data_IF_291274715188
#
_entry.id   IF_291274715188
#
_cell.length_a   1.000
_cell.length_b   1.000
_cell.length_c   1.000
_cell.angle_alpha   90.00
_cell.angle_beta   90.00
_cell.angle_gamma   90.00
#
_symmetry.space_group_name_H-M   'P 1'
#
loop_
_entity.id
_entity.type
_entity.pdbx_description
1 polymer ?
#
# COMPACT_ATOMS: atom_id res chain seq x y z
N UNK A 1 18.04 19.20 58.25
CA UNK A 1 16.93 18.51 58.47
C UNK A 1 15.51 19.08 58.03
N UNK A 2 15.48 18.43 56.87
CA UNK A 2 13.88 18.24 56.01
C UNK A 2 13.70 19.89 55.00
N UNK A 3 13.53 19.77 53.96
CA UNK A 3 13.50 19.19 53.14
C UNK A 3 11.54 19.50 52.47
N UNK A 4 11.51 20.20 51.32
CA UNK A 4 9.76 20.23 51.02
C UNK A 4 10.17 21.16 50.32
N UNK A 5 10.33 21.35 48.85
CA UNK A 5 10.04 20.81 47.64
C UNK A 5 8.63 21.72 47.31
N UNK A 6 9.33 22.61 46.75
CA UNK A 6 7.70 23.47 45.94
C UNK A 6 7.31 22.39 44.25
N UNK A 7 6.45 21.66 44.41
CA UNK A 7 6.39 21.14 43.46
C UNK A 7 5.88 22.51 42.22
N UNK A 8 6.09 22.68 41.25
CA UNK A 8 5.87 23.50 40.41
C UNK A 8 5.38 22.23 39.35
N UNK A 9 4.51 22.01 38.48
CA UNK A 9 4.07 21.45 37.51
C UNK A 9 4.22 22.07 36.47
N UNK A 10 5.24 21.44 35.55
CA UNK A 10 5.08 22.08 34.23
C UNK A 10 4.52 21.25 34.05
N UNK A 11 3.70 21.40 33.66
CA UNK A 11 2.76 20.77 32.15
C UNK A 11 3.25 21.40 30.96
N UNK A 12 4.28 20.43 30.40
CA UNK A 12 4.28 20.34 28.98
C UNK A 12 3.66 19.40 28.56
N UNK A 13 2.78 21.11 27.94
CA UNK A 13 1.77 20.73 26.43
C UNK A 13 2.43 20.47 25.62
N UNK A 14 2.64 19.32 25.16
CA UNK A 14 3.19 18.90 23.96
C UNK A 14 2.10 19.68 22.92
N UNK A 15 2.15 20.80 22.37
CA UNK A 15 1.02 21.14 21.09
C UNK A 15 1.56 20.06 20.28
N UNK A 16 1.16 19.11 19.79
CA UNK A 16 1.32 18.39 18.26
C UNK A 16 -0.02 18.98 18.00
N UNK A 17 0.62 19.35 16.68
CA UNK A 17 -0.40 19.75 16.12
C UNK A 17 -1.10 18.54 15.69
N UNK A 18 -2.87 19.01 15.80
CA UNK A 18 -3.45 17.63 15.51
C UNK A 18 -3.13 17.44 14.20
N UNK A 19 -2.69 16.18 13.67
CA UNK A 19 -2.80 15.92 12.51
C UNK A 19 -4.15 15.32 12.36
N UNK A 20 -5.17 15.79 11.79
CA UNK A 20 -6.66 15.76 11.74
C UNK A 20 -6.90 14.63 11.44
N UNK A 21 -7.79 13.54 12.03
CA UNK A 21 -8.00 12.13 12.16
C UNK A 21 -9.16 12.38 10.97
N UNK A 22 -9.39 12.86 9.91
CA UNK A 22 -9.35 13.14 8.33
C UNK A 22 -8.31 12.36 8.30
N UNK A 23 -7.24 13.45 7.89
CA UNK A 23 -6.27 12.95 6.85
C UNK A 23 -5.61 12.03 6.81
N UNK A 24 -5.75 10.63 8.08
CA UNK A 24 -4.96 9.41 8.21
C UNK A 24 -6.19 8.76 7.67
N UNK A 25 -7.36 8.99 7.10
CA UNK A 25 -8.26 8.08 6.83
C UNK A 25 -8.56 7.76 5.08
N UNK A 26 -7.91 8.86 4.66
CA UNK A 26 -8.36 8.62 2.87
C UNK A 26 -7.08 8.37 2.24
N UNK A 27 -7.37 7.58 1.20
CA UNK A 27 -6.96 6.91 -0.20
C UNK A 27 -6.05 7.10 -0.85
N UNK A 28 -4.78 7.01 -0.87
CA UNK A 28 -3.52 6.92 -1.94
C UNK A 28 -3.84 6.62 -3.13
N UNK A 29 -3.00 6.76 -3.90
CA UNK A 29 -3.10 6.46 -5.32
C UNK A 29 -1.65 6.21 -6.05
N UNK A 30 -1.30 5.19 -6.30
CA UNK A 30 -0.14 4.87 -7.53
C UNK A 30 0.02 5.47 -8.50
N UNK A 31 1.56 5.65 -8.38
CA UNK A 31 1.60 6.80 -9.67
C UNK A 31 2.39 6.16 -10.49
N UNK A 32 1.91 5.08 -11.40
CA UNK A 32 3.06 4.35 -11.80
C UNK A 32 3.18 4.87 -13.25
N UNK A 33 4.19 5.09 -14.24
CA UNK A 33 4.63 6.15 -15.25
C UNK A 33 5.54 4.91 -16.49
N UNK A 34 4.78 3.69 -16.50
CA UNK A 34 5.33 2.56 -17.43
C UNK A 34 4.56 2.83 -18.98
N UNK A 35 4.55 4.20 -19.49
CA UNK A 35 3.98 4.37 -20.58
C UNK A 35 4.75 6.02 -20.93
N UNK A 36 4.59 5.95 -22.49
CA UNK A 36 5.22 7.08 -23.46
C UNK A 36 4.48 7.51 -24.05
N UNK A 37 2.92 7.74 -23.76
CA UNK A 37 1.77 8.61 -24.03
C UNK A 37 1.41 9.40 -22.69
N UNK A 38 1.69 9.30 -21.76
CA UNK A 38 1.10 9.82 -20.07
C UNK A 38 1.68 11.25 -20.09
N UNK A 39 0.29 11.74 -18.96
CA UNK A 39 0.60 13.24 -19.23
C UNK A 39 1.44 13.87 -18.35
N UNK A 40 2.68 14.92 -18.40
CA UNK A 40 3.40 15.68 -17.91
C UNK A 40 3.82 15.67 -16.24
N UNK A 41 4.12 15.17 -15.51
CA UNK A 41 4.57 15.17 -14.04
C UNK A 41 3.54 16.90 -13.48
N UNK A 42 3.74 17.73 -13.96
CA UNK A 42 2.42 18.83 -13.51
C UNK A 42 1.39 18.26 -13.51
N UNK A 43 0.90 18.06 -14.65
CA UNK A 43 -0.46 17.53 -15.20
C UNK A 43 -1.16 16.92 -14.21
N UNK A 44 -0.11 15.29 -13.76
CA UNK A 44 -0.55 14.28 -13.10
C UNK A 44 -0.52 14.74 -11.72
N UNK A 45 0.33 15.58 -11.07
CA UNK A 45 -0.23 16.27 -9.84
C UNK A 45 -0.98 16.70 -9.46
N UNK A 46 -1.74 17.98 -10.43
CA UNK A 46 -2.63 17.97 -10.61
C UNK A 46 -3.95 17.35 -10.22
N UNK A 47 -4.17 16.38 -11.57
CA UNK A 47 -5.19 15.45 -11.09
C UNK A 47 -5.19 14.68 -9.85
N UNK A 48 -4.15 14.06 -9.64
CA UNK A 48 -4.33 13.39 -8.40
C UNK A 48 -4.46 14.06 -7.30
N UNK A 49 -4.38 15.81 -7.00
CA UNK A 49 -5.34 16.27 -6.08
C UNK A 49 -6.55 16.64 -6.58
N UNK A 50 -6.40 16.69 -7.71
CA UNK A 50 -8.46 16.78 -8.13
C UNK A 50 -9.34 15.71 -8.05
N UNK A 51 -8.33 14.60 -7.73
CA UNK A 51 -9.49 13.40 -7.49
C UNK A 51 -9.22 13.35 -5.34
N UNK A 52 -8.62 14.24 -5.09
CA UNK A 52 -8.51 14.48 -3.39
C UNK A 52 -7.90 13.19 -2.68
N UNK A 53 -6.49 12.51 -3.53
CA UNK A 53 -6.05 11.62 -2.90
C UNK A 53 -5.50 12.53 -2.02
N UNK A 54 -5.10 11.54 -0.57
CA UNK A 54 -4.29 12.25 0.54
C UNK A 54 -3.00 11.77 0.37
N UNK A 55 -2.46 10.81 -0.30
CA UNK A 55 -0.93 10.47 -1.06
C UNK A 55 -1.39 9.47 -2.32
N UNK A 56 0.60 9.40 -2.64
CA UNK A 56 0.57 8.98 -3.86
C UNK A 56 1.78 8.24 -3.89
N UNK A 57 2.23 6.70 -4.39
CA UNK A 57 3.06 6.13 -4.14
C UNK A 57 3.40 6.31 -5.22
N UNK A 58 4.87 6.53 -5.36
CA UNK A 58 6.02 6.60 -6.96
C UNK A 58 6.97 5.16 -6.44
N UNK A 59 7.05 4.59 -8.21
CA UNK A 59 8.08 3.82 -8.29
C UNK A 59 9.57 3.97 -8.01
N UNK A 60 9.67 4.63 -7.73
CA UNK A 60 11.15 5.36 -7.72
C UNK A 60 11.70 6.51 -6.64
N UNK A 61 12.48 7.05 -6.81
CA UNK A 61 12.51 8.55 -5.85
C UNK A 61 13.08 9.85 -6.89
N UNK A 62 12.39 10.12 -7.97
CA UNK A 62 12.63 11.18 -9.08
C UNK A 62 12.52 12.58 -8.23
N UNK A 63 13.36 13.01 -9.02
CA UNK A 63 13.46 14.48 -7.77
C UNK A 63 12.69 15.85 -8.30
N UNK A 64 12.37 15.56 -9.73
CA UNK A 64 11.50 16.39 -10.04
C UNK A 64 10.22 16.54 -9.63
N UNK A 65 9.56 15.08 -9.64
CA UNK A 65 8.63 14.58 -9.13
C UNK A 65 8.52 14.92 -7.74
N UNK A 66 9.45 15.28 -6.73
CA UNK A 66 10.01 15.41 -5.65
C UNK A 66 9.86 16.73 -5.35
N UNK A 67 10.08 17.55 -6.31
CA UNK A 67 10.14 18.94 -6.30
C UNK A 67 8.75 19.39 -6.81
N UNK A 68 7.89 18.93 -7.39
CA UNK A 68 6.63 19.36 -7.76
C UNK A 68 5.76 18.65 -6.86
N UNK A 69 5.95 17.97 -5.48
CA UNK A 69 5.37 17.38 -4.47
C UNK A 69 5.54 18.17 -3.28
N UNK A 70 6.50 19.20 -3.09
CA UNK A 70 6.80 20.71 -2.16
C UNK A 70 5.84 21.34 -1.89
N UNK A 71 5.42 21.21 0.09
CA UNK A 71 4.33 21.91 -0.14
C UNK A 71 3.07 21.73 -0.28
N UNK A 72 2.45 20.41 -0.94
CA UNK A 72 1.65 19.95 -1.09
C UNK A 72 1.20 19.02 0.13
N UNK A 73 -0.30 19.06 0.40
CA UNK A 73 -0.63 17.72 1.73
C UNK A 73 -0.40 16.50 1.29
N UNK A 74 -0.09 16.43 0.26
CA UNK A 74 -0.11 15.20 -0.33
C UNK A 74 1.13 14.42 0.49
N UNK A 75 0.56 12.72 1.19
CA UNK A 75 1.77 12.19 1.49
C UNK A 75 2.33 11.53 0.36
N UNK A 76 3.88 11.35 0.27
CA UNK A 76 4.75 10.60 -0.20
C UNK A 76 5.10 8.88 0.36
N UNK A 77 4.81 7.93 -0.57
CA UNK A 77 5.48 6.89 -0.70
C UNK A 77 6.55 6.89 -2.07
N UNK A 78 7.65 6.64 -1.59
CA UNK A 78 9.01 6.81 -2.55
C UNK A 78 9.36 5.17 -2.60
N UNK A 79 9.85 4.71 -3.53
CA UNK A 79 10.74 3.17 -3.70
C UNK A 79 12.25 3.19 -3.92
N UNK A 80 13.04 2.35 -3.19
CA UNK A 80 14.33 1.98 -3.43
C UNK A 80 14.19 0.82 -5.11
N UNK A 81 14.56 0.96 -5.85
CA UNK A 81 14.72 0.16 -7.39
C UNK A 81 15.09 -1.36 -6.56
N UNK A 82 14.71 -2.52 -7.09
CA UNK A 82 15.26 -4.03 -7.25
C UNK A 82 16.79 -4.13 -6.99
N UNK A 83 16.74 -3.06 -8.47
CA UNK A 83 18.74 -3.39 -8.63
C UNK A 83 19.96 -2.98 -7.80
N UNK A 84 18.48 -2.14 -6.59
CA UNK A 84 19.63 -1.52 -5.72
C UNK A 84 19.62 -2.08 -4.45
N UNK A 85 19.03 -3.12 -4.36
CA UNK A 85 19.03 -3.66 -2.87
C UNK A 85 19.83 -4.23 -2.30
N UNK A 86 20.62 -5.01 -3.34
CA UNK A 86 21.92 -5.58 -2.93
C UNK A 86 23.05 -4.84 -2.16
N UNK A 87 23.16 -3.81 -3.39
CA UNK A 87 24.12 -2.91 -3.54
C UNK A 87 24.09 -2.44 -2.09
N UNK A 88 22.85 -1.98 -1.53
CA UNK A 88 22.62 -0.73 -0.05
C UNK A 88 22.77 -1.98 0.83
N UNK A 89 22.01 -3.20 0.81
CA UNK A 89 22.42 -4.08 1.53
C UNK A 89 23.70 -4.97 2.02
N UNK A 90 24.80 -4.54 1.57
CA UNK A 90 26.27 -4.88 1.15
C UNK A 90 27.06 -3.42 2.22
N UNK A 91 26.58 -1.97 1.95
CA UNK A 91 27.34 -0.87 2.43
C UNK A 91 26.50 -0.04 2.96
N UNK A 92 26.60 0.33 4.27
CA UNK A 92 26.27 1.58 4.51
C UNK A 92 26.35 2.56 4.11
N UNK A 93 27.59 3.03 3.71
CA UNK A 93 27.50 4.48 2.52
C UNK A 93 26.72 4.45 1.64
N UNK A 94 26.39 3.47 1.13
CA UNK A 94 25.64 3.56 0.11
C UNK A 94 24.19 3.81 0.66
N UNK A 95 23.72 3.62 1.62
CA UNK A 95 22.51 3.47 2.17
C UNK A 95 22.60 5.15 2.36
N UNK A 96 23.25 5.46 3.13
CA UNK A 96 23.66 6.73 3.51
C UNK A 96 23.70 7.56 2.54
N UNK A 97 24.28 7.61 1.31
CA UNK A 97 24.20 8.25 -0.12
C UNK A 97 23.16 8.23 -0.41
N UNK A 98 22.00 7.19 -0.42
CA UNK A 98 20.73 7.09 -1.12
C UNK A 98 19.98 8.01 -0.60
N UNK A 99 19.94 8.37 0.68
CA UNK A 99 18.93 8.83 1.51
C UNK A 99 19.70 10.66 1.60
N UNK A 100 20.57 10.83 1.67
CA UNK A 100 21.30 12.47 1.77
C UNK A 100 21.22 12.57 -0.16
N UNK A 101 20.98 11.83 -0.86
CA UNK A 101 20.33 12.41 -2.62
C UNK A 101 18.68 12.04 -2.74
N UNK A 102 18.65 11.05 -2.24
CA UNK A 102 16.48 11.08 -2.43
C UNK A 102 15.75 11.45 -1.44
N UNK A 103 16.09 11.90 -0.18
CA UNK A 103 15.25 12.19 1.33
C UNK A 103 15.55 13.84 1.37
N UNK A 104 16.73 13.70 1.96
CA UNK A 104 16.93 14.54 2.53
C UNK A 104 16.69 16.26 1.92
N UNK A 105 17.15 16.20 0.43
CA UNK A 105 16.92 17.41 0.23
C UNK A 105 15.71 18.17 -0.25
N UNK A 106 14.76 17.28 -0.17
CA UNK A 106 12.84 17.38 -0.96
C UNK A 106 12.24 17.18 1.00
N UNK A 107 12.87 16.62 1.60
CA UNK A 107 12.04 16.37 3.07
C UNK A 107 12.11 17.15 4.06
N UNK A 108 11.47 18.11 4.82
CA UNK A 108 10.15 17.89 4.62
C UNK A 108 9.12 19.02 3.95
N UNK A 109 9.80 19.27 3.10
CA UNK A 109 8.23 20.17 2.39
C UNK A 109 7.66 19.42 1.11
N UNK A 110 8.44 18.25 1.03
CA UNK A 110 7.81 17.38 0.21
C UNK A 110 7.64 15.97 1.26
N UNK A 111 6.38 15.68 1.91
CA UNK A 111 5.87 14.52 2.94
C UNK A 111 6.09 13.82 2.58
N UNK A 112 7.24 13.22 2.25
CA UNK A 112 7.78 11.71 2.64
C UNK A 112 7.46 10.47 3.71
N UNK A 113 6.33 10.01 3.57
CA UNK A 113 6.00 8.72 4.63
C UNK A 113 6.48 7.75 4.80
N UNK A 114 7.02 7.34 3.73
CA UNK A 114 7.29 5.71 3.63
C UNK A 114 8.43 5.91 2.74
N UNK A 115 9.57 4.91 2.53
CA UNK A 115 10.31 4.34 1.89
C UNK A 115 10.44 2.80 2.02
N UNK A 116 9.63 2.42 0.63
CA UNK A 116 9.31 1.18 0.17
C UNK A 116 10.93 0.46 -0.66
N UNK A 117 11.12 -0.33 0.08
CA UNK A 117 12.38 -0.82 -0.71
C UNK A 117 12.35 -2.30 -1.21
N UNK A 118 11.99 -2.32 -2.59
CA UNK A 118 11.79 -2.77 -3.76
C UNK A 118 10.13 -2.92 -3.87
N UNK A 119 10.11 -3.68 -5.07
CA UNK A 119 8.69 -4.06 -5.25
C UNK A 119 8.29 -5.48 -5.18
N UNK A 120 7.65 -6.34 -4.59
CA UNK A 120 7.02 -7.69 -4.94
C UNK A 120 8.65 -8.69 -5.14
N UNK A 121 9.42 -8.84 -4.41
CA UNK A 121 10.31 -8.79 -4.70
C UNK A 121 10.53 -10.65 -4.81
N UNK A 122 9.87 -11.67 -3.99
CA UNK A 122 9.27 -12.66 -3.74
C UNK A 122 9.19 -12.96 -4.62
N UNK A 123 8.89 -12.35 -5.56
CA UNK A 123 7.69 -13.13 -7.20
C UNK A 123 9.26 -13.51 -7.90
N UNK A 124 9.83 -12.71 -7.72
CA UNK A 124 11.31 -13.56 -8.63
C UNK A 124 11.77 -14.89 -7.84
N UNK A 125 11.62 -15.97 -8.02
CA UNK A 125 11.69 -17.46 -7.93
C UNK A 125 13.32 -17.51 -8.73
N UNK A 126 13.67 -17.23 -9.63
CA UNK A 126 14.96 -17.37 -9.70
C UNK A 126 16.45 -16.89 -8.92
N UNK A 127 17.30 -17.49 -9.20
CA UNK A 127 18.40 -17.74 -8.48
C UNK A 127 19.21 -16.41 -8.08
N UNK A 128 19.12 -15.41 -9.14
CA UNK A 128 19.48 -14.11 -9.26
C UNK A 128 18.01 -13.27 -8.05
N UNK A 129 17.28 -13.51 -8.08
CA UNK A 129 15.81 -13.07 -7.38
C UNK A 129 16.03 -13.40 -5.59
N UNK A 130 16.54 -14.88 -5.59
CA UNK A 130 16.47 -15.52 -4.24
C UNK A 130 17.54 -14.55 -3.20
N UNK A 131 18.86 -14.29 -4.19
CA UNK A 131 20.02 -13.34 -3.88
C UNK A 131 19.75 -11.64 -3.08
N UNK A 132 18.30 -11.43 -3.79
CA UNK A 132 17.10 -10.35 -3.34
C UNK A 132 16.86 -10.46 -2.27
N UNK A 133 16.02 -11.29 -2.21
CA UNK A 133 15.32 -11.44 -1.35
C UNK A 133 16.15 -12.09 0.29
N UNK A 134 16.99 -12.25 0.24
CA UNK A 134 18.17 -12.32 1.45
C UNK A 134 18.60 -11.22 2.08
N UNK A 135 18.65 -9.92 0.62
CA UNK A 135 19.61 -8.60 0.83
C UNK A 135 18.27 -8.06 1.28
N UNK A 136 17.32 -8.26 1.27
CA UNK A 136 16.09 -7.14 1.94
C UNK A 136 15.94 -6.47 2.97
N UNK A 137 15.96 -7.28 3.80
CA UNK A 137 15.98 -6.54 5.16
C UNK A 137 17.48 -6.08 5.54
N UNK A 138 18.53 -6.82 5.29
CA UNK A 138 19.87 -5.91 5.78
C UNK A 138 19.65 -4.57 4.67
N UNK A 139 19.30 -4.64 3.40
CA UNK A 139 18.57 -3.05 2.81
C UNK A 139 17.95 -2.13 3.93
N UNK A 140 16.76 -2.45 4.06
CA UNK A 140 16.01 -1.76 4.58
C UNK A 140 16.60 -1.28 6.44
N UNK A 141 17.42 -2.68 6.77
CA UNK A 141 17.91 -1.86 8.11
C UNK A 141 18.86 -0.66 7.97
N UNK A 142 19.69 -0.53 6.71
CA UNK A 142 20.50 0.36 6.32
C UNK A 142 19.95 1.49 5.95
N UNK A 143 18.84 1.81 5.15
CA UNK A 143 18.01 2.76 5.34
C UNK A 143 17.48 3.60 6.71
N UNK A 144 17.03 2.57 7.27
CA UNK A 144 16.90 3.06 8.64
C UNK A 144 17.31 3.55 9.84
N UNK A 145 18.89 2.93 9.11
CA UNK A 145 19.76 3.48 9.86
C UNK A 145 20.39 4.89 9.77
N UNK A 146 20.46 5.14 8.12
CA UNK A 146 20.91 6.33 7.61
C UNK A 146 20.05 7.50 7.99
N UNK A 147 18.43 7.27 7.95
CA UNK A 147 17.58 8.16 8.48
C UNK A 147 17.91 8.70 9.75
N UNK A 148 17.88 7.95 10.39
CA UNK A 148 18.16 7.97 12.21
C UNK A 148 19.38 8.92 11.95
N UNK A 149 20.99 8.96 11.49
CA UNK A 149 21.92 9.31 11.66
C UNK A 149 21.69 10.82 10.75
N UNK A 150 21.84 10.49 9.34
CA UNK A 150 21.30 11.53 8.69
C UNK A 150 20.49 12.47 7.94
N UNK A 151 19.38 11.75 8.26
CA UNK A 151 18.03 12.48 8.15
C UNK A 151 17.47 13.25 9.11
N UNK A 152 18.33 13.78 10.36
CA UNK A 152 17.25 14.59 11.22
C UNK A 152 16.73 14.16 12.05
N UNK A 153 15.86 15.25 12.74
CA UNK A 153 15.21 14.87 13.95
C UNK A 153 13.70 14.65 12.76
N UNK A 154 13.53 14.97 11.79
CA UNK A 154 12.21 14.98 10.78
C UNK A 154 12.08 13.82 9.81
N UNK A 155 13.06 13.61 9.07
CA UNK A 155 13.12 12.00 8.88
C UNK A 155 12.90 10.65 9.70
N UNK A 156 12.88 10.98 11.01
CA UNK A 156 12.95 9.80 11.70
C UNK A 156 11.72 9.13 12.30
N UNK A 157 10.71 9.80 11.75
CA UNK A 157 9.46 9.32 11.40
C UNK A 157 8.72 8.61 10.01
N UNK A 158 9.93 8.82 8.97
CA UNK A 158 9.88 7.83 8.07
C UNK A 158 9.29 6.62 8.21
N UNK A 159 8.89 5.94 7.84
CA UNK A 159 8.46 4.42 8.08
C UNK A 159 9.67 4.01 6.73
N UNK A 160 9.64 2.78 6.91
CA UNK A 160 10.62 1.81 6.20
C UNK A 160 10.26 0.66 6.27
N UNK A 161 9.53 -0.02 4.58
CA UNK A 161 8.81 -0.91 4.21
C UNK A 161 9.00 -1.84 2.95
N UNK A 162 8.20 -2.81 2.80
CA UNK A 162 7.92 -3.45 1.64
C UNK A 162 7.05 -3.99 0.66
N UNK A 163 6.52 -3.37 -0.41
CA UNK A 163 5.18 -4.09 -0.72
C UNK A 163 5.89 -5.75 -0.55
N UNK A 164 4.68 -6.25 -0.54
CA UNK A 164 4.80 -7.72 -1.30
C UNK A 164 3.44 -8.28 -1.78
N UNK A 165 3.64 -9.00 -2.75
CA UNK A 165 2.28 -9.58 -3.32
C UNK A 165 1.65 -10.40 -2.85
N UNK A 166 0.83 -11.46 -3.15
CA UNK A 166 0.24 -12.27 -1.84
C UNK A 166 0.88 -13.67 -2.30
N UNK A 167 1.49 -13.65 -3.17
CA UNK A 167 2.32 -14.79 -3.72
C UNK A 167 3.59 -15.26 -2.41
N UNK A 168 3.97 -14.63 -1.22
CA UNK A 168 4.09 -14.95 -0.66
C UNK A 168 3.50 -16.26 0.38
N UNK A 169 2.67 -16.00 0.67
CA UNK A 169 1.33 -17.16 1.32
C UNK A 169 1.14 -18.30 0.79
N UNK A 170 1.04 -19.50 1.35
CA UNK A 170 0.73 -20.79 0.49
C UNK A 170 -0.57 -20.79 0.38
N UNK A 171 -1.56 -20.35 1.15
CA UNK A 171 -2.41 -20.44 0.82
C UNK A 171 -3.82 -19.52 1.97
N UNK A 172 -4.72 -18.75 0.94
CA UNK A 172 -5.51 -17.54 1.62
C UNK A 172 -6.97 -18.02 2.03
N UNK A 173 -7.45 -19.40 2.18
CA UNK A 173 -8.19 -20.12 2.17
C UNK A 173 -8.64 -21.63 2.83
N UNK A 174 -8.96 -21.75 3.63
CA UNK A 174 -9.59 -20.76 5.11
C UNK A 174 -8.27 -19.53 4.99
N UNK A 175 -8.62 -18.00 6.00
CA UNK A 175 -7.90 -17.24 6.44
C UNK A 175 -6.87 -17.97 7.03
N UNK A 176 -8.09 -18.48 8.33
CA UNK A 176 -7.03 -19.14 9.47
C UNK A 176 -5.76 -20.35 9.29
N UNK A 177 -5.77 -20.79 8.19
CA UNK A 177 -4.76 -21.33 7.31
C UNK A 177 -3.71 -20.75 6.63
N UNK A 178 -3.95 -19.56 6.22
CA UNK A 178 -2.90 -18.30 6.13
C UNK A 178 -1.09 -18.96 6.76
N UNK A 179 -0.64 -18.78 5.93
CA UNK A 179 1.13 -19.33 6.21
C UNK A 179 2.02 -18.82 5.36
N UNK A 180 3.23 -17.96 5.51
CA UNK A 180 4.42 -17.97 4.41
C UNK A 180 4.98 -19.20 3.87
N UNK A 181 4.97 -18.37 2.56
CA UNK A 181 6.06 -19.99 1.81
C UNK A 181 7.09 -20.34 2.71
N UNK A 182 7.27 -21.89 2.90
CA UNK A 182 8.64 -22.40 3.79
C UNK A 182 9.83 -21.61 3.36
N UNK A 183 9.86 -21.63 2.21
CA UNK A 183 11.37 -20.87 1.22
C UNK A 183 11.45 -19.68 2.14
N UNK A 184 10.55 -18.98 2.16
CA UNK A 184 10.98 -17.35 2.67
C UNK A 184 10.92 -17.25 4.07
N UNK A 185 10.06 -17.95 4.58
CA UNK A 185 9.58 -17.86 6.10
C UNK A 185 10.34 -17.59 7.28
N UNK A 186 10.97 -18.18 7.09
CA UNK A 186 12.69 -18.32 8.16
C UNK A 186 13.64 -17.17 7.61
N UNK A 187 13.97 -17.36 6.42
CA UNK A 187 15.09 -16.34 5.94
C UNK A 187 14.86 -15.12 6.03
N UNK A 188 13.54 -14.63 5.02
CA UNK A 188 13.21 -13.59 5.10
C UNK A 188 11.90 -12.93 5.88
N UNK A 189 10.68 -13.80 6.15
CA UNK A 189 9.88 -13.40 6.66
C UNK A 189 10.04 -12.75 8.03
N UNK A 190 10.17 -14.30 9.27
CA UNK A 190 10.66 -14.02 10.26
C UNK A 190 11.39 -12.40 10.40
N UNK A 191 12.71 -12.20 10.07
CA UNK A 191 13.58 -11.08 10.21
C UNK A 191 12.62 -9.97 9.73
N UNK A 192 11.68 -9.77 8.35
CA UNK A 192 11.29 -8.52 8.05
C UNK A 192 9.82 -8.38 9.32
N UNK A 193 8.99 -9.10 9.96
CA UNK A 193 8.13 -8.95 10.50
C UNK A 193 8.84 -8.30 11.67
N UNK A 194 10.32 -9.05 12.38
CA UNK A 194 11.23 -8.48 13.38
C UNK A 194 11.53 -7.01 13.55
N UNK A 195 12.11 -6.71 12.17
CA UNK A 195 11.95 -5.19 11.57
C UNK A 195 10.91 -4.44 11.74
N UNK A 196 9.85 -4.99 10.95
CA UNK A 196 8.63 -3.91 11.15
C UNK A 196 8.11 -3.68 12.31
N UNK A 197 8.25 -4.71 13.33
CA UNK A 197 7.97 -4.98 15.00
C UNK A 197 8.57 -3.76 16.09
N UNK A 198 9.28 -3.99 15.57
CA UNK A 198 10.98 -3.12 16.23
C UNK A 198 10.96 -1.79 16.21
N UNK A 199 10.58 -1.44 14.86
CA UNK A 199 10.60 0.20 14.13
C UNK A 199 9.06 0.85 14.33
N UNK A 200 7.69 -0.14 14.26
CA UNK A 200 6.78 0.83 14.32
C UNK A 200 6.15 0.75 12.87
N UNK A 201 7.03 0.22 11.76
CA UNK A 201 6.10 0.40 10.33
C UNK A 201 5.38 -1.11 9.92
N UNK A 202 4.63 -0.69 8.92
CA UNK A 202 3.37 -1.39 8.49
C UNK A 202 4.02 -2.66 7.31
N UNK A 203 3.22 -3.97 7.30
CA UNK A 203 3.52 -4.91 6.60
C UNK A 203 2.74 -4.41 5.16
N UNK A 204 3.41 -3.75 4.12
CA UNK A 204 2.93 -3.44 2.98
C UNK A 204 2.65 -4.27 1.75
N UNK A 205 1.51 -4.47 1.08
CA UNK A 205 0.96 -5.28 0.76
C UNK A 205 0.53 -5.08 -0.46
N UNK A 206 1.02 -6.07 -1.88
CA UNK A 206 -0.04 -5.42 -3.01
C UNK A 206 -0.74 -6.48 -3.33
N UNK A 207 -2.05 -5.95 -2.90
CA UNK A 207 -4.10 -7.13 -2.64
C UNK A 207 -4.28 -7.20 -3.96
N UNK A 208 -5.10 -7.81 -4.56
CA UNK A 208 -5.87 -7.72 -5.87
C UNK A 208 -6.75 -9.27 -5.69
N UNK A 209 -8.05 -8.88 -5.48
CA UNK A 209 -9.02 -9.87 -5.47
C UNK A 209 -9.63 -10.45 -6.94
N UNK A 210 -9.49 -9.41 -7.93
CA UNK A 210 -9.22 -9.43 -9.55
C UNK A 210 -9.04 -10.91 -9.79
N UNK A 211 -7.30 -11.05 -8.91
CA UNK A 211 -6.75 -12.19 -9.93
C UNK A 211 -7.34 -13.64 -9.07
N UNK A 212 -7.40 -13.97 -7.99
CA UNK A 212 -8.20 -14.97 -7.55
C UNK A 212 -9.84 -15.31 -7.70
N UNK A 213 -10.47 -14.23 -7.94
CA UNK A 213 -12.04 -14.28 -8.64
C UNK A 213 -11.40 -14.66 -10.09
N UNK A 214 -10.64 -13.96 -10.86
CA UNK A 214 -10.43 -13.91 -12.47
C UNK A 214 -9.95 -15.87 -13.13
N UNK A 215 -9.55 -16.48 -12.19
CA UNK A 215 -8.71 -17.26 -11.65
C UNK A 215 -9.85 -18.75 -11.49
N UNK A 216 -10.61 -18.63 -10.89
CA UNK A 216 -11.61 -19.52 -10.38
C UNK A 216 -13.15 -18.76 -10.24
N UNK A 217 -13.94 -18.07 -11.16
CA UNK A 217 -14.89 -17.47 -11.30
C UNK A 217 -16.33 -18.39 -11.10
N UNK A 218 -16.18 -19.52 -10.99
CA UNK A 218 -17.09 -20.77 -10.52
C UNK A 218 -17.76 -20.77 -9.16
N UNK A 219 -16.13 -20.70 -8.49
CA UNK A 219 -16.77 -20.34 -7.02
C UNK A 219 -16.32 -19.37 -6.17
N UNK A 220 -15.50 -18.53 -6.55
CA UNK A 220 -15.43 -16.85 -6.28
C UNK A 220 -16.49 -16.40 -6.63
N UNK A 221 -18.06 -15.65 -6.05
CA UNK A 221 -18.91 -15.03 -6.27
C UNK A 221 -18.23 -13.26 -6.63
N UNK A 222 -18.28 -12.96 -7.93
CA UNK A 222 -17.90 -11.52 -8.58
C UNK A 222 -18.16 -10.66 -7.84
N UNK A 223 -19.53 -10.54 -6.87
CA UNK A 223 -20.11 -9.26 -6.13
C UNK A 223 -19.08 -9.30 -4.14
N UNK A 224 -18.77 -10.70 -3.99
CA UNK A 224 -17.70 -11.02 -3.20
C UNK A 224 -16.53 -10.37 -3.24
N UNK A 225 -15.87 -10.70 -4.68
CA UNK A 225 -14.59 -10.13 -4.94
C UNK A 225 -14.68 -8.36 -5.30
N UNK A 226 -15.47 -7.41 -5.84
CA UNK A 226 -15.90 -6.55 -5.76
C UNK A 226 -16.43 -5.84 -4.72
N UNK A 227 -16.43 -6.81 -3.46
CA UNK A 227 -16.73 -5.91 -1.84
C UNK A 227 -17.91 -5.30 -2.25
N UNK A 228 -18.83 -5.82 -2.98
CA UNK A 228 -20.45 -5.29 -2.40
C UNK A 228 -21.11 -6.07 -1.73
N UNK A 229 -21.87 -5.04 -1.13
CA UNK A 229 -22.42 -5.83 0.74
C UNK A 229 -23.55 -6.65 0.25
N UNK A 230 -23.83 -7.75 0.39
CA UNK A 230 -24.87 -8.93 0.30
C UNK A 230 -25.43 -9.38 1.93
N UNK A 231 -26.27 -9.21 2.00
CA UNK A 231 -26.92 -10.68 3.01
C UNK A 231 -26.47 -11.82 3.23
N UNK A 232 -26.68 -12.66 1.93
CA UNK A 232 -26.24 -13.85 1.82
C UNK A 232 -25.18 -14.92 1.24
N UNK A 233 -24.54 -13.72 0.46
CA UNK A 233 -22.78 -13.48 0.56
C UNK A 233 -21.64 -13.96 1.37
N UNK A 234 -21.55 -15.04 2.34
CA UNK A 234 -20.99 -15.11 3.25
C UNK A 234 -19.89 -16.38 3.44
N UNK A 235 -18.50 -16.07 3.83
CA UNK A 235 -17.68 -17.02 4.61
C UNK A 235 -17.70 -17.40 6.07
N UNK A 236 -18.10 -18.42 6.62
CA UNK A 236 -17.38 -18.11 8.20
C UNK A 236 -16.22 -19.75 8.00
N UNK A 237 -15.14 -19.10 8.50
CA UNK A 237 -14.04 -19.54 8.52
C UNK A 237 -14.33 -20.48 9.75
N UNK A 238 -14.04 -22.13 9.43
CA UNK A 238 -14.35 -22.78 10.86
C UNK A 238 -13.52 -23.06 12.27
N UNK A 239 -12.48 -22.55 11.60
CA UNK A 239 -10.96 -23.02 12.42
C UNK A 239 -10.81 -21.21 13.41
N UNK A 240 -11.12 -20.42 12.97
CA UNK A 240 -11.38 -19.05 13.77
C UNK A 240 -12.57 -18.79 14.03
N UNK A 241 -13.32 -18.61 13.47
CA UNK A 241 -14.88 -18.68 13.99
C UNK A 241 -15.45 -17.29 13.40
N UNK A 242 -14.30 -16.40 12.53
CA UNK A 242 -14.44 -15.38 11.75
C UNK A 242 -15.43 -15.53 10.53
N UNK A 243 -16.33 -14.35 10.31
CA UNK A 243 -16.89 -14.16 9.02
C UNK A 243 -16.76 -13.22 8.57
N UNK A 244 -16.54 -13.83 7.43
CA UNK A 244 -16.02 -12.72 5.79
C UNK A 244 -17.37 -12.49 5.04
N UNK A 245 -17.59 -11.09 4.25
CA UNK A 245 -18.44 -10.96 3.83
C UNK A 245 -17.77 -10.15 2.42
N UNK A 246 -16.57 -9.88 2.25
CA UNK A 246 -15.59 -9.78 0.88
C UNK A 246 -14.31 -10.88 0.49
N UNK A 247 -14.48 -10.13 -0.24
CA UNK A 247 -12.89 -11.36 -0.30
C UNK A 247 -11.49 -10.73 -0.12
N UNK A 248 -11.14 -9.34 -0.32
CA UNK A 248 -10.73 -8.53 0.20
C UNK A 248 -9.96 -8.61 2.13
N UNK A 249 -10.97 -8.95 2.94
CA UNK A 249 -10.86 -9.07 4.34
C UNK A 249 -10.58 -10.32 4.37
N UNK A 250 -10.63 -11.89 3.66
CA UNK A 250 -10.37 -12.77 3.69
C UNK A 250 -8.91 -13.37 3.26
N UNK A 251 -8.21 -12.17 2.24
CA UNK A 251 -7.06 -12.26 1.88
C UNK A 251 -6.15 -11.39 3.10
N UNK A 252 -6.48 -10.14 3.07
CA UNK A 252 -6.03 -9.83 4.43
C UNK A 252 -5.56 -10.60 5.83
N UNK A 253 -6.67 -11.19 6.44
CA UNK A 253 -6.80 -12.02 7.85
C UNK A 253 -5.84 -13.04 7.26
N UNK A 254 -5.76 -13.57 5.81
CA UNK A 254 -4.97 -14.79 6.03
C UNK A 254 -3.38 -14.44 6.09
N UNK A 255 -2.65 -12.80 5.86
CA UNK A 255 -1.83 -12.51 6.01
C UNK A 255 -1.28 -12.14 7.55
N UNK A 256 -2.74 -11.63 7.90
CA UNK A 256 -2.72 -11.49 9.62
C UNK A 256 -2.36 -12.70 10.26
N UNK A 257 -3.04 -13.95 9.70
CA UNK A 257 -2.88 -15.70 10.61
C UNK A 257 -1.60 -15.84 10.13
N UNK A 258 -0.47 -15.79 9.22
CA UNK A 258 0.47 -15.71 8.92
C UNK A 258 1.39 -15.40 9.72
N UNK A 259 1.17 -13.63 9.88
CA UNK A 259 2.17 -13.37 10.63
C UNK A 259 1.73 -13.58 12.35
N UNK A 260 0.87 -14.22 12.35
CA UNK A 260 0.63 -14.90 14.15
C UNK A 260 0.97 -15.86 14.37
N UNK A 261 1.15 -16.69 12.99
CA UNK A 261 2.11 -17.82 13.38
C UNK A 261 3.25 -17.81 13.91
N UNK A 262 3.56 -16.46 13.07
CA UNK A 262 5.53 -16.23 13.65
C UNK A 262 5.70 -15.31 14.98
N UNK A 263 4.58 -15.12 15.62
CA UNK A 263 4.52 -14.42 16.85
C UNK A 263 3.89 -12.95 17.05
N UNK A 264 3.89 -12.62 15.73
CA UNK A 264 3.79 -11.13 15.17
C UNK A 264 2.54 -11.24 15.26
N UNK A 265 1.84 -10.87 16.22
CA UNK A 265 0.19 -10.32 16.21
C UNK A 265 -0.22 -8.54 16.41
N UNK A 266 0.62 -7.85 16.60
CA UNK A 266 0.92 -6.36 16.81
C UNK A 266 1.14 -5.45 15.27
N UNK A 267 1.78 -6.52 14.30
CA UNK A 267 2.16 -5.54 13.06
C UNK A 267 0.84 -5.60 12.27
N UNK A 268 0.56 -4.10 11.75
CA UNK A 268 -0.14 -3.83 11.32
C UNK A 268 0.48 -4.06 9.46
N UNK A 269 -1.72 -4.07 9.09
CA UNK A 269 -1.12 -3.72 6.99
C UNK A 269 -1.30 -2.66 6.60
N UNK A 270 -0.61 -1.82 5.75
CA UNK A 270 -0.85 -1.03 5.26
C UNK A 270 -0.95 -1.95 3.34
N UNK A 271 -1.76 -1.76 2.78
CA UNK A 271 -2.59 -2.00 1.14
C UNK A 271 -1.40 -0.75 0.40
N UNK A 272 -0.33 -1.77 -0.38
CA UNK A 272 0.29 -0.74 -1.07
C UNK A 272 -0.06 -0.78 -2.49
N UNK A 273 -0.73 -1.29 -2.75
CA UNK A 273 -1.69 -1.38 -4.31
C UNK A 273 -2.99 -1.91 -4.08
N UNK A 274 -4.27 -1.57 -4.92
CA UNK A 274 -5.02 -3.03 -4.91
C UNK A 274 -5.56 -1.90 -5.92
N UNK A 275 -6.40 -2.97 -6.48
CA UNK A 275 -7.23 -2.05 -7.81
C UNK A 275 -8.40 -3.30 -8.74
N UNK A 276 -8.86 -2.85 -9.38
CA UNK A 276 -9.70 -3.64 -10.51
C UNK A 276 -9.05 -3.01 -11.88
N UNK A 277 -9.19 -3.94 -13.15
CA UNK A 277 -9.09 -4.08 -14.50
C UNK A 277 -9.96 -2.96 -15.07
N UNK A 278 -10.04 -2.22 -16.14
CA UNK A 278 -11.13 -1.22 -16.96
C UNK A 278 -11.07 -2.36 -17.99
N UNK A 279 -10.79 -2.82 -18.67
CA UNK A 279 -10.73 -3.42 -19.78
C UNK A 279 -10.64 -3.12 -21.06
N UNK A 280 -10.23 -1.66 -21.16
CA UNK A 280 -10.56 -0.92 -22.82
C UNK A 280 -9.10 -1.75 -23.66
N UNK A 281 -8.36 -2.82 -23.51
CA UNK A 281 -7.13 -3.43 -24.32
C UNK A 281 -8.00 -4.62 -25.12
N UNK A 282 -8.71 -5.30 -24.62
CA UNK A 282 -9.58 -6.36 -24.85
C UNK A 282 -10.33 -6.98 -24.10
N UNK A 283 -10.77 -8.52 -25.04
CA UNK A 283 -11.91 -9.32 -24.09
C UNK A 283 -11.28 -10.29 -23.01
N UNK A 284 -10.69 -9.31 -22.17
CA UNK A 284 -10.14 -10.20 -20.74
C UNK A 284 -11.54 -10.59 -19.85
N UNK A 285 -11.71 -11.49 -18.96
CA UNK A 285 -12.85 -11.55 -18.13
C UNK A 285 -13.04 -10.97 -16.93
N UNK A 286 -14.01 -10.31 -16.82
CA UNK A 286 -14.31 -9.38 -15.74
C UNK A 286 -13.89 -8.02 -15.93
N UNK A 287 -12.40 -7.82 -16.48
CA UNK A 287 -12.09 -6.31 -16.70
C UNK A 287 -13.04 -5.69 -17.80
N UNK A 288 -13.42 -4.88 -17.10
CA UNK A 288 -14.90 -3.78 -17.59
C UNK A 288 -14.74 -2.17 -16.75
N UNK A 289 -14.72 -1.47 -16.74
CA UNK A 289 -15.19 0.05 -16.15
C UNK A 289 -16.19 0.09 -15.46
N UNK A 290 -16.90 -0.67 -15.19
CA UNK A 290 -18.36 -0.66 -14.11
C UNK A 290 -17.46 -1.72 -13.07
N UNK A 291 -17.03 -2.52 -13.55
CA UNK A 291 -16.27 -3.57 -12.32
C UNK A 291 -14.92 -2.78 -11.40
N UNK A 292 -14.48 -2.40 -12.48
CA UNK A 292 -13.08 -1.39 -11.95
C UNK A 292 -14.18 -0.24 -11.03
N UNK A 293 -14.75 0.76 -11.38
CA UNK A 293 -15.34 1.82 -10.74
C UNK A 293 -16.03 1.25 -9.53
N UNK A 294 -17.04 -0.17 -9.36
CA UNK A 294 -17.40 -0.62 -8.45
C UNK A 294 -16.52 -0.56 -7.49
N UNK A 295 -15.47 -2.03 -7.86
CA UNK A 295 -14.23 -2.60 -6.53
C UNK A 295 -13.93 -0.77 -5.85
N UNK A 296 -12.89 -0.15 -6.84
CA UNK A 296 -12.39 0.84 -6.34
C UNK A 296 -13.33 2.11 -5.27
N UNK A 297 -14.55 2.31 -5.81
CA UNK A 297 -15.57 3.02 -4.50
C UNK A 297 -15.59 2.38 -3.21
N UNK A 298 -15.85 0.71 -3.48
CA UNK A 298 -16.00 -0.21 -2.41
C UNK A 298 -14.81 -0.05 -1.60
N UNK A 299 -13.74 -0.19 -1.83
CA UNK A 299 -12.28 0.44 -1.22
C UNK A 299 -12.14 1.47 -0.59
N UNK A 300 -12.68 2.27 -1.34
CA UNK A 300 -12.48 3.61 -0.80
C UNK A 300 -13.87 4.16 0.40
N UNK A 301 -15.09 3.51 0.19
CA UNK A 301 -15.55 3.61 0.80
C UNK A 301 -15.43 2.68 2.57
N UNK A 302 -14.94 1.64 2.34
CA UNK A 302 -14.28 0.71 3.59
C UNK A 302 -13.12 1.58 4.06
N UNK A 303 -11.76 2.55 3.70
CA UNK A 303 -10.61 2.65 4.23
C UNK A 303 -11.05 4.11 4.90
N UNK A 304 -11.99 4.51 4.06
CA UNK A 304 -12.52 5.63 4.42
C UNK A 304 -13.95 5.94 6.14
N UNK A 305 -14.41 5.08 6.37
CA UNK A 305 -15.42 4.85 6.93
C UNK A 305 -14.84 5.15 8.21
N UNK A 306 -15.54 5.97 9.00
CA UNK A 306 -15.62 6.36 10.68
C UNK A 306 -17.21 5.74 11.59
N UNK A 307 -16.21 4.90 12.16
CA UNK A 307 -14.97 4.66 12.91
C UNK A 307 -14.28 3.80 11.73
N UNK A 308 -13.16 3.47 11.75
CA UNK A 308 -12.37 2.37 10.53
C UNK A 308 -13.09 1.23 10.91
N UNK A 309 -13.50 0.22 9.72
CA UNK A 309 -14.36 -1.16 9.84
C UNK A 309 -12.86 -2.07 10.05
N UNK A 310 -12.18 -2.48 9.76
CA UNK A 310 -10.83 -2.52 9.66
C UNK A 310 -11.31 -4.23 9.55
N UNK A 311 -10.74 -5.44 9.69
CA UNK A 311 -10.67 -6.66 9.00
C UNK A 311 -11.45 -7.58 10.52
N UNK A 312 -12.31 -8.85 9.92
CA UNK A 312 -12.87 -9.91 10.74
C UNK A 312 -11.76 -9.83 11.96
N UNK A 313 -10.64 -10.07 12.02
CA UNK A 313 -9.21 -10.64 12.65
C UNK A 313 -8.85 -9.17 13.18
N UNK A 314 -8.87 -8.27 12.82
CA UNK A 314 -8.56 -6.85 13.45
C UNK A 314 -9.59 -5.59 13.15
N UNK A 315 -10.65 -5.96 13.54
CA UNK A 315 -12.04 -4.86 13.75
C UNK A 315 -11.31 -3.74 14.30
N UNK A 316 -11.93 -2.56 13.76
CA UNK A 316 -12.18 -1.21 13.87
C UNK A 316 -10.30 -0.88 13.99
N UNK A 317 -9.65 -1.21 12.78
CA UNK A 317 -7.77 -1.00 12.67
C UNK A 317 -8.20 -0.10 11.40
N UNK A 318 -7.55 1.32 11.03
CA UNK A 318 -7.72 1.90 10.20
C UNK A 318 -6.65 1.29 9.51
N UNK A 319 -6.48 0.82 7.76
CA UNK A 319 -5.65 0.22 7.18
C UNK A 319 -4.94 1.64 6.04
N UNK A 320 -4.12 1.82 5.67
CA UNK A 320 -3.49 2.66 4.83
C UNK A 320 -3.93 1.75 3.19
N UNK A 321 -4.48 2.73 2.42
CA UNK A 321 -4.59 2.00 0.80
C UNK A 321 -3.84 2.99 0.10
N UNK A 322 -3.24 2.35 -1.24
CA UNK A 322 -3.34 3.08 -2.31
C UNK A 322 -3.68 2.34 -3.42
N UNK A 323 -4.79 2.88 -4.45
CA UNK A 323 -5.48 2.09 -5.47
C UNK A 323 -4.09 2.62 -6.56
N UNK A 324 -4.42 1.24 -7.35
CA UNK A 324 -3.27 0.60 -8.68
C UNK A 324 -4.25 1.11 -9.44
N UNK A 325 -4.02 2.08 -10.65
CA UNK A 325 -2.95 2.74 -10.82
C UNK A 325 -4.18 4.20 -11.53
N UNK A 326 -2.76 5.25 -11.42
CA UNK A 326 -3.46 6.62 -11.97
C UNK A 326 -4.12 6.75 -13.55
N UNK A 327 -3.24 6.19 -14.13
CA UNK A 327 -3.21 5.76 -15.31
C UNK A 327 -2.92 4.53 -16.04
N UNK A 328 -3.67 4.08 -17.45
CA UNK A 328 -3.16 3.01 -17.98
C UNK A 328 -1.73 2.89 -18.53
N UNK A 329 -1.37 1.72 -18.40
CA UNK A 329 0.63 1.84 -18.43
C UNK A 329 0.77 1.33 -19.68
N UNK A 330 0.73 1.80 -21.16
CA UNK A 330 0.72 0.82 -22.94
C UNK A 330 2.23 0.10 -22.57
N UNK A 331 3.08 0.52 -21.70
CA UNK A 331 4.45 -0.06 -21.66
C UNK A 331 5.03 -1.04 -20.10
N UNK A 332 3.60 -1.62 -19.78
CA UNK A 332 3.61 -2.72 -18.85
C UNK A 332 4.10 -3.91 -19.20
N UNK A 333 4.62 -4.94 -18.86
CA UNK A 333 5.18 -5.87 -19.58
C UNK A 333 3.96 -7.12 -18.90
N UNK A 334 4.05 -8.12 -19.62
CA UNK A 334 3.19 -9.45 -19.17
C UNK A 334 1.93 -9.55 -19.69
N UNK A 335 0.71 -9.78 -19.28
CA UNK A 335 -0.76 -10.00 -20.12
C UNK A 335 -1.13 -8.69 -20.07
N UNK A 336 -2.05 -8.70 -21.08
CA UNK A 336 -2.72 -7.67 -21.38
C UNK A 336 -3.14 -7.03 -20.27
N UNK A 337 -4.06 -7.09 -19.77
CA UNK A 337 -4.71 -6.77 -18.49
C UNK A 337 -3.82 -5.74 -17.64
N UNK A 338 -2.45 -6.38 -17.74
CA UNK A 338 -1.97 -5.20 -17.26
C UNK A 338 -1.42 -3.85 -17.92
N UNK A 339 -2.37 -3.65 -18.97
CA UNK A 339 -2.35 -2.21 -19.36
C UNK A 339 -3.34 -1.75 -18.97
N UNK A 340 -4.03 -2.02 -18.56
CA UNK A 340 -6.03 -1.92 -18.25
C UNK A 340 -5.86 -1.59 -16.90
N UNK A 341 -5.24 -0.92 -15.42
CA UNK A 341 -5.31 -0.93 -14.38
C UNK A 341 -5.88 0.81 -14.01
N UNK A 342 -5.82 1.55 -15.00
CA UNK A 342 -6.00 2.98 -14.57
C UNK A 342 -7.36 3.02 -14.42
N UNK A 343 -7.13 4.16 -13.31
CA UNK A 343 -8.94 4.98 -12.94
C UNK A 343 -8.71 6.30 -13.97
N UNK A 344 -7.97 6.50 -14.89
CA UNK A 344 -7.52 7.46 -15.94
C UNK A 344 -7.11 6.80 -17.21
N UNK A 345 -7.84 7.29 -18.24
CA UNK A 345 -6.71 6.91 -19.79
C UNK A 345 -5.48 7.64 -20.16
N UNK A 346 -4.46 7.19 -20.92
CA UNK A 346 -3.44 8.17 -21.12
C UNK A 346 -3.34 9.75 -21.62
N UNK A 347 -4.61 9.81 -21.78
CA UNK A 347 -4.99 11.54 -22.17
C UNK A 347 -5.52 11.86 -20.78
N UNK A 348 -5.78 11.46 -19.55
CA UNK A 348 -6.38 11.71 -18.39
C UNK A 348 -7.53 12.03 -17.80
N UNK A 349 -8.05 11.38 -19.18
CA UNK A 349 -9.47 11.17 -18.82
C UNK A 349 -10.48 9.93 -18.16
N UNK A 350 -11.39 10.18 -17.62
CA UNK A 350 -11.63 9.19 -16.25
C UNK A 350 -12.24 7.98 -17.09
N UNK A 351 -12.00 6.64 -16.52
CA UNK A 351 -12.34 5.61 -17.29
C UNK A 351 -14.41 5.25 -15.95
N UNK A 352 -14.02 6.09 -15.08
CA UNK A 352 -14.96 5.99 -14.58
C UNK A 352 -15.24 7.16 -13.47
N UNK A 353 -16.18 7.72 -12.83
CA UNK A 353 -16.19 8.70 -11.73
C UNK A 353 -15.47 8.57 -10.63
N UNK A 354 -14.64 9.04 -9.90
CA UNK A 354 -14.11 8.72 -8.45
C UNK A 354 -13.95 10.03 -8.20
N UNK A 355 -14.03 9.60 -6.30
CA UNK A 355 -13.56 10.78 -5.31
C UNK A 355 -12.87 10.25 -4.28
N UNK A 356 -11.67 10.23 -4.11
CA UNK A 356 -10.76 9.70 -2.39
C UNK A 356 -11.27 10.10 -1.41
N UNK A 357 -12.20 11.04 -1.29
CA UNK A 357 -12.75 11.10 0.16
C UNK A 357 -13.85 10.25 0.66
N UNK A 358 -14.38 9.13 -0.38
CA UNK A 358 -15.44 8.78 0.07
C UNK A 358 -17.39 9.18 0.00
N UNK A 359 -17.04 10.43 -0.43
CA UNK A 359 -17.78 11.98 0.02
C UNK A 359 -19.23 11.03 -1.33
N UNK A 360 -18.46 10.96 -2.59
CA UNK A 360 -19.24 10.57 -4.07
C UNK A 360 -20.26 9.10 -3.94
N UNK A 361 -20.91 9.03 -2.87
CA UNK A 361 -21.95 7.86 -2.37
C UNK A 361 -23.23 8.62 -2.18
N UNK A 362 -23.05 9.69 -3.45
CA UNK A 362 -24.85 9.57 -4.23
C UNK A 362 -24.55 8.88 -5.51
N UNK A 363 -25.58 8.01 -5.23
CA UNK A 363 -25.82 7.40 -6.67
C UNK A 363 -26.41 8.10 -7.35
N UNK A 364 -24.98 8.86 -8.32
CA UNK A 364 -25.72 9.51 -9.39
C UNK A 364 -25.96 8.17 -10.75
N UNK A 365 -26.48 7.71 -11.06
CA UNK A 365 -27.43 8.32 -12.74
C UNK A 365 -26.76 7.84 -13.86
N UNK A 366 -26.97 6.87 -14.30
CA UNK A 366 -26.05 6.41 -15.41
C UNK A 366 -25.99 7.13 -16.65
N UNK A 367 -24.71 7.58 -17.21
CA UNK A 367 -24.54 8.19 -18.20
C UNK A 367 -25.20 7.50 -18.87
N UNK A 368 -26.39 7.93 -19.83
CA UNK A 368 -27.49 7.34 -20.96
C UNK A 368 -26.31 6.98 -22.04
N UNK A 369 -26.96 6.02 -22.65
CA UNK A 369 -26.27 5.14 -24.07
C UNK A 369 -25.23 5.60 -24.66
#
# INVERSE_FOLDING_TARGET
MILLVLCLFYLLTISGEPTDAKTLRNVGICYGRLGDNLPSFSESIQLIKSMNASGVKIYDANPDLLHLLSDSELRVSIMVPNGDIRRIASNQSLADEWVERHVIPFHPRTRIESILVGNEILSDSTEQGKQVWHALVPAMERISSSLKTRGGRSARGIRVGTPLAMDMVVSTFPPSSGAFRSDVRDSVMAPLLNFLNRTGSHFFLDVYTYFPWSSDPSHIDLDYALLVEQENVNYTDPESGLTYTNLLDQMLDSVYFAMGKLGYHRVKLAIAETGWPNGDGGDVFGANSFNAGTYNRNVIKRVTSDPPIGTPARPGEAITSYLFALYDENQKPGPDVERHWGMLSPSGSPHYVLDLTGDLYRPEIPLDP
#
